data_IF_229753346416
#
_entry.id   IF_229753346416
#
_cell.length_a   1.000
_cell.length_b   1.000
_cell.length_c   1.000
_cell.angle_alpha   90.00
_cell.angle_beta   90.00
_cell.angle_gamma   90.00
#
_symmetry.space_group_name_H-M   'P 1'
#
loop_
_entity.id
_entity.type
_entity.pdbx_description
1 polymer ?
#
# COMPACT_ATOMS: atom_id res chain seq x y z
N UNK A 1 -24.79 10.05 8.63
CA UNK A 1 -25.40 8.65 7.84
C UNK A 1 -24.15 7.57 7.89
N UNK A 2 -24.41 6.60 8.46
CA UNK A 2 -23.56 5.20 8.79
C UNK A 2 -23.75 4.18 7.45
N UNK A 3 -22.05 4.22 6.89
CA UNK A 3 -21.75 3.37 5.60
C UNK A 3 -22.34 1.76 6.58
N UNK A 4 -22.16 0.67 6.05
CA UNK A 4 -22.36 -0.57 6.36
C UNK A 4 -21.21 -1.12 5.90
N UNK A 5 -20.14 -1.43 5.66
CA UNK A 5 -18.61 -2.34 5.35
C UNK A 5 -18.47 -3.99 5.50
N UNK A 6 -18.70 -4.54 4.66
CA UNK A 6 -18.17 -5.92 4.71
C UNK A 6 -16.86 -6.17 4.79
N UNK A 7 -16.42 -7.19 5.14
CA UNK A 7 -14.96 -7.17 5.00
C UNK A 7 -14.63 -8.89 5.03
N UNK A 8 -14.57 -8.99 3.32
CA UNK A 8 -13.75 -10.54 3.27
C UNK A 8 -12.97 -10.82 3.21
N UNK A 9 -11.87 -11.86 3.62
CA UNK A 9 -10.93 -12.22 4.66
C UNK A 9 -10.27 -11.88 5.66
N UNK A 10 -11.47 -11.41 6.65
CA UNK A 10 -11.72 -11.18 7.62
C UNK A 10 -10.67 -11.61 8.46
N UNK A 11 -10.17 -12.62 8.58
CA UNK A 11 -9.18 -13.59 9.69
C UNK A 11 -8.01 -13.43 9.43
N UNK A 12 -7.14 -12.89 7.76
CA UNK A 12 -6.10 -12.52 7.84
C UNK A 12 -5.34 -11.59 8.37
N UNK A 13 -4.22 -11.20 8.27
CA UNK A 13 -3.58 -10.36 8.71
C UNK A 13 -4.00 -9.08 8.20
N UNK A 14 -4.62 -8.24 6.89
CA UNK A 14 -4.79 -7.29 6.48
C UNK A 14 -6.24 -7.25 6.66
N UNK A 15 -7.43 -7.74 6.84
CA UNK A 15 -8.48 -8.33 7.28
C UNK A 15 -8.79 -7.36 8.57
N UNK A 16 -8.02 -8.19 9.43
CA UNK A 16 -8.11 -8.00 10.77
C UNK A 16 -7.46 -6.22 11.19
N UNK A 17 -6.51 -5.81 10.25
CA UNK A 17 -6.21 -4.12 10.19
C UNK A 17 -6.77 -3.59 9.61
N UNK A 18 -7.67 -3.81 8.48
CA UNK A 18 -8.65 -3.03 7.98
C UNK A 18 -9.90 -2.91 9.30
N UNK A 19 -10.23 -3.78 9.94
CA UNK A 19 -11.29 -4.06 10.90
C UNK A 19 -10.86 -3.22 12.73
N UNK A 20 -9.75 -3.44 12.45
CA UNK A 20 -8.71 -1.94 13.50
C UNK A 20 -9.31 -1.06 13.43
N UNK A 21 -9.26 -0.74 12.05
CA UNK A 21 -9.54 0.72 11.72
C UNK A 21 -11.11 0.93 11.74
N UNK A 22 -11.70 0.14 11.33
CA UNK A 22 -13.12 0.49 10.90
C UNK A 22 -13.93 0.65 11.78
N UNK A 23 -13.45 -0.45 12.71
CA UNK A 23 -14.23 -0.14 14.82
C UNK A 23 -13.85 0.94 15.08
N UNK A 24 -13.30 2.18 15.18
CA UNK A 24 -13.18 2.98 15.22
C UNK A 24 -13.80 4.47 14.56
N UNK A 25 -14.18 4.20 13.77
CA UNK A 25 -14.56 4.92 12.56
C UNK A 25 -15.55 5.31 12.61
N UNK A 26 -15.83 6.97 12.95
CA UNK A 26 -17.13 7.52 13.55
C UNK A 26 -18.26 6.94 12.27
N UNK A 27 -18.24 7.27 11.31
CA UNK A 27 -19.19 7.01 10.18
C UNK A 27 -19.60 5.78 9.58
N UNK A 28 -18.95 4.45 10.04
CA UNK A 28 -18.92 3.33 9.45
C UNK A 28 -19.22 2.15 10.83
N UNK A 29 -20.36 1.49 10.35
CA UNK A 29 -20.59 0.52 10.87
C UNK A 29 -20.06 -1.30 10.49
N UNK A 30 -19.34 -2.11 10.84
CA UNK A 30 -18.75 -2.91 10.72
C UNK A 30 -20.10 -4.08 10.29
N UNK A 31 -20.21 -3.96 9.16
CA UNK A 31 -21.32 -5.32 8.72
C UNK A 31 -20.68 -6.82 8.69
N UNK A 32 -20.61 -7.66 7.72
CA UNK A 32 -20.44 -8.96 7.17
C UNK A 32 -18.85 -8.99 7.56
N UNK A 33 -18.60 -10.35 8.35
CA UNK A 33 -16.94 -10.57 8.59
C UNK A 33 -17.35 -11.60 7.68
N UNK A 34 -15.61 -12.27 6.55
CA UNK A 34 -15.96 -13.29 5.70
C UNK A 34 -14.91 -13.81 5.47
N UNK A 35 -14.56 -15.28 5.21
CA UNK A 35 -13.87 -16.09 5.10
C UNK A 35 -14.12 -17.16 4.39
N UNK A 36 -12.84 -17.93 4.00
CA UNK A 36 -13.21 -19.35 3.14
C UNK A 36 -13.03 -20.29 3.90
N UNK A 37 -11.70 -20.75 4.73
CA UNK A 37 -11.61 -21.99 5.80
C UNK A 37 -11.90 -21.45 6.99
N UNK A 38 -12.30 -20.11 7.33
CA UNK A 38 -12.40 -19.86 9.05
C UNK A 38 -13.58 -19.34 8.85
N UNK A 39 -14.79 -20.08 7.88
CA UNK A 39 -16.35 -19.76 8.56
C UNK A 39 -16.67 -20.56 9.68
N UNK A 40 -17.81 -20.22 9.87
CA UNK A 40 -18.06 -20.55 11.14
C UNK A 40 -17.20 -20.48 12.64
N UNK A 41 -16.07 -20.19 12.73
CA UNK A 41 -15.86 -19.63 13.70
C UNK A 41 -15.78 -18.26 14.23
N UNK A 42 -15.46 -17.88 15.35
CA UNK A 42 -15.53 -16.51 16.46
C UNK A 42 -14.05 -15.62 15.26
N UNK A 43 -14.79 -14.36 15.17
CA UNK A 43 -13.36 -13.77 14.86
C UNK A 43 -12.18 -13.45 15.95
N UNK A 44 -12.44 -13.74 16.94
CA UNK A 44 -12.14 -13.42 18.19
C UNK A 44 -11.15 -14.62 18.27
N UNK A 45 -10.95 -15.67 17.88
CA UNK A 45 -9.92 -16.99 17.34
C UNK A 45 -8.70 -16.59 16.95
N UNK A 46 -9.07 -15.38 15.99
CA UNK A 46 -8.17 -15.21 14.57
C UNK A 46 -7.82 -13.84 15.33
N UNK A 47 -8.25 -13.35 15.89
CA UNK A 47 -7.45 -11.90 16.03
C UNK A 47 -8.34 -11.14 17.67
N UNK A 48 -7.63 -11.64 18.85
CA UNK A 48 -7.90 -11.72 20.03
C UNK A 48 -7.81 -10.44 20.74
N UNK A 49 -7.14 -9.78 19.76
CA UNK A 49 -7.27 -7.99 20.31
C UNK A 49 -8.16 -6.95 19.26
N UNK A 50 -9.51 -8.04 18.96
CA UNK A 50 -10.67 -6.66 18.68
C UNK A 50 -11.42 -7.29 19.25
N UNK A 51 -11.30 -6.90 20.74
CA UNK A 51 -12.37 -7.31 21.51
C UNK A 51 -13.87 -6.84 21.32
N UNK A 52 -13.97 -5.84 20.61
CA UNK A 52 -15.89 -5.28 20.45
C UNK A 52 -16.13 -6.50 18.59
N UNK A 53 -15.27 -6.99 18.62
CA UNK A 53 -15.88 -7.91 17.67
C UNK A 53 -15.85 -9.65 17.83
N UNK A 54 -15.38 -9.54 18.56
CA UNK A 54 -14.47 -11.04 19.09
C UNK A 54 -15.25 -12.38 19.05
N UNK A 55 -16.47 -11.98 19.68
CA UNK A 55 -17.85 -13.00 19.74
C UNK A 55 -18.80 -13.24 18.04
N UNK A 56 -18.28 -12.25 17.72
CA UNK A 56 -18.79 -12.25 16.52
C UNK A 56 -18.24 -13.39 15.14
N UNK A 57 -19.45 -14.00 14.41
CA UNK A 57 -19.24 -15.44 13.58
C UNK A 57 -19.15 -15.12 12.13
N UNK A 58 -17.43 -15.62 11.77
CA UNK A 58 -17.55 -15.16 10.61
C UNK A 58 -17.76 -15.94 9.26
N UNK A 59 -18.67 -15.70 8.65
CA UNK A 59 -19.35 -16.26 7.62
C UNK A 59 -18.48 -16.66 6.47
N UNK A 60 -19.01 -17.42 5.82
CA UNK A 60 -18.73 -17.54 4.20
C UNK A 60 -18.63 -16.60 3.17
N UNK A 61 -17.11 -16.97 2.56
CA UNK A 61 -17.14 -15.65 1.05
C UNK A 61 -18.54 -15.72 0.18
N UNK A 62 -19.49 -15.28 0.26
CA UNK A 62 -20.42 -14.82 -0.87
C UNK A 62 -20.95 -13.52 -1.58
N UNK A 63 -20.66 -13.49 -2.77
CA UNK A 63 -21.24 -12.43 -3.08
C UNK A 63 -22.41 -11.59 -2.69
N UNK A 64 -23.76 -13.25 -2.46
CA UNK A 64 -24.99 -12.19 -1.96
C UNK A 64 -25.00 -11.99 -0.76
N UNK A 65 -24.13 -12.45 0.37
CA UNK A 65 -23.30 -11.93 1.67
C UNK A 65 -22.89 -10.32 1.92
N UNK A 66 -22.13 -10.12 0.55
CA UNK A 66 -21.08 -9.11 1.12
C UNK A 66 -22.07 -8.20 -0.15
N UNK A 67 -22.79 -8.08 -1.46
CA UNK A 67 -23.66 -7.78 -1.84
C UNK A 67 -24.87 -6.59 -0.98
N UNK A 68 -25.18 -6.58 0.76
CA UNK A 68 -26.04 -6.40 1.14
C UNK A 68 -25.56 -5.38 1.72
N UNK A 69 -24.09 -4.50 1.54
CA UNK A 69 -23.11 -3.37 2.44
C UNK A 69 -23.35 -2.40 1.18
N UNK A 70 -22.47 -1.60 2.20
CA UNK A 70 -22.76 0.02 1.15
C UNK A 70 -20.98 -0.53 0.29
N UNK A 71 -19.83 -1.05 1.55
CA UNK A 71 -18.69 -0.80 0.99
C UNK A 71 -18.74 -2.41 1.18
N UNK A 72 -17.66 -3.26 0.13
CA UNK A 72 -16.72 -4.30 0.25
C UNK A 72 -15.45 -4.19 0.68
N UNK A 73 -14.48 -4.34 1.32
CA UNK A 73 -13.21 -4.55 1.35
C UNK A 73 -13.09 -6.04 1.35
N UNK A 74 -12.23 -6.38 0.21
CA UNK A 74 -11.34 -7.23 0.27
C UNK A 74 -10.36 -7.54 0.26
N UNK A 75 -9.68 -7.92 1.24
CA UNK A 75 -8.67 -8.69 1.94
C UNK A 75 -8.10 -10.10 1.65
N UNK A 76 -8.40 -10.90 0.41
CA UNK A 76 -8.33 -12.73 0.04
C UNK A 76 -7.03 -12.30 -0.52
N UNK A 77 -6.64 -13.59 -0.98
CA UNK A 77 -5.44 -14.30 -1.64
C UNK A 77 -5.41 -13.43 -2.96
N UNK A 78 -4.05 -13.52 -3.36
CA UNK A 78 -3.86 -13.12 -4.99
C UNK A 78 -4.64 -14.09 -5.65
N UNK A 79 -5.34 -13.58 -6.92
CA UNK A 79 -6.13 -14.35 -7.56
C UNK A 79 -7.76 -15.03 -7.16
N UNK A 80 -7.91 -14.62 -6.21
CA UNK A 80 -9.19 -14.54 -5.07
C UNK A 80 -10.43 -13.72 -5.56
N UNK A 81 -9.68 -12.33 -5.76
CA UNK A 81 -11.18 -11.05 -5.01
C UNK A 81 -11.30 -11.11 -6.87
N UNK A 82 -10.78 -11.56 -8.24
CA UNK A 82 -11.37 -11.48 -9.48
C UNK A 82 -12.60 -12.07 -9.41
N UNK A 83 -12.79 -13.16 -9.13
CA UNK A 83 -13.86 -14.07 -9.43
C UNK A 83 -15.27 -13.45 -7.88
N UNK A 84 -14.85 -13.21 -6.87
CA UNK A 84 -15.71 -12.45 -5.75
C UNK A 84 -16.63 -11.31 -6.63
N UNK A 85 -15.17 -10.55 -7.17
CA UNK A 85 -15.70 -8.74 -7.91
C UNK A 85 -16.96 -8.51 -8.94
N UNK A 86 -16.44 -9.91 -10.15
CA UNK A 86 -17.31 -10.50 -11.35
C UNK A 86 -18.42 -10.88 -10.28
N UNK A 87 -18.91 -11.31 -9.51
CA UNK A 87 -20.20 -11.71 -9.03
C UNK A 87 -20.96 -10.66 -8.69
N UNK A 88 -20.64 -9.77 -7.92
CA UNK A 88 -20.67 -8.89 -7.02
C UNK A 88 -20.86 -7.64 -8.65
N UNK A 89 -20.37 -7.54 -9.62
CA UNK A 89 -21.17 -7.34 -10.79
C UNK A 89 -22.44 -7.65 -11.57
N UNK A 90 -21.94 -8.76 -11.45
CA UNK A 90 -23.52 -9.54 -11.92
C UNK A 90 -24.76 -9.27 -11.33
N UNK A 91 -24.64 -9.12 -9.68
CA UNK A 91 -25.75 -9.00 -8.86
C UNK A 91 -26.54 -7.77 -9.19
N UNK A 92 -25.33 -6.64 -9.35
CA UNK A 92 -25.29 -5.52 -9.47
C UNK A 92 -26.47 -5.16 -11.07
N UNK A 93 -25.78 -5.67 -11.91
CA UNK A 93 -26.58 -5.92 -13.12
C UNK A 93 -27.84 -6.39 -13.10
N UNK A 94 -28.19 -7.14 -12.00
CA UNK A 94 -29.54 -8.32 -12.13
C UNK A 94 -30.03 -6.75 -11.05
N UNK A 95 -30.05 -5.18 -10.97
CA UNK A 95 -30.42 -4.68 -10.50
C UNK A 95 -30.41 -4.16 -8.68
N UNK A 96 -29.60 -5.07 -7.91
CA UNK A 96 -29.27 -4.57 -6.34
C UNK A 96 -28.37 -3.04 -6.56
N UNK A 97 -28.17 -2.42 -6.05
CA UNK A 97 -27.21 -1.24 -5.55
C UNK A 97 -25.90 -2.21 -5.85
N UNK A 98 -24.82 -1.67 -6.24
CA UNK A 98 -24.01 -1.67 -6.57
C UNK A 98 -22.90 -1.30 -5.57
N UNK A 99 -21.98 -1.87 -4.52
CA UNK A 99 -21.60 -1.38 -3.28
C UNK A 99 -19.85 -0.68 -3.86
N UNK A 100 -19.69 0.59 -2.72
CA UNK A 100 -18.40 0.55 -3.11
C UNK A 100 -16.83 -0.79 -3.44
N UNK A 101 -16.21 -1.10 -3.69
CA UNK A 101 -15.35 -2.11 -3.98
C UNK A 101 -14.00 -1.62 -3.60
N UNK A 102 -13.30 -2.04 -2.62
CA UNK A 102 -11.75 -1.56 -2.17
C UNK A 102 -10.72 -2.63 -1.72
N UNK A 103 -10.04 -3.04 -3.00
CA UNK A 103 -9.42 -4.46 -3.16
C UNK A 103 -7.75 -4.43 -2.35
N UNK A 104 -7.65 -5.12 -1.52
CA UNK A 104 -6.29 -5.48 -0.39
C UNK A 104 -6.14 -6.15 -1.30
N UNK A 105 -6.39 -7.52 -2.28
CA UNK A 105 -5.19 -7.73 -3.05
C UNK A 105 -4.93 -7.52 -4.34
N UNK A 106 -3.75 -8.23 -4.84
CA UNK A 106 -3.39 -7.83 -6.07
C UNK A 106 -4.23 -8.08 -7.70
N UNK A 107 -5.44 -7.91 -7.67
CA UNK A 107 -6.16 -8.50 -8.95
C UNK A 107 -6.41 -7.59 -9.81
N UNK A 108 -6.50 -6.30 -9.39
CA UNK A 108 -7.27 -4.93 -10.02
C UNK A 108 -5.84 -4.07 -10.25
N UNK A 109 -4.60 -4.24 -9.70
CA UNK A 109 -3.70 -3.04 -9.01
C UNK A 109 -2.78 -2.82 -10.98
N UNK A 110 -3.09 -3.91 -11.62
CA UNK A 110 -1.96 -3.63 -12.66
C UNK A 110 -3.02 -3.23 -14.28
N UNK A 111 -2.55 -2.37 -14.71
CA UNK A 111 -2.81 -1.66 -16.04
C UNK A 111 -2.92 -2.82 -17.00
N UNK A 112 -1.44 -3.20 -17.12
CA UNK A 112 -0.58 -4.18 -18.22
C UNK A 112 -1.35 -5.51 -18.02
N UNK A 113 -2.43 -5.95 -18.29
CA UNK A 113 -2.78 -7.84 -18.64
C UNK A 113 -1.28 -8.55 -18.93
N UNK A 114 -0.21 -7.99 -19.66
CA UNK A 114 1.03 -8.56 -20.15
C UNK A 114 2.06 -8.74 -19.15
N UNK A 115 2.03 -7.71 -18.58
CA UNK A 115 2.74 -8.06 -16.74
C UNK A 115 2.04 -8.74 -15.27
N UNK A 116 0.27 -8.34 -16.00
CA UNK A 116 -0.29 -9.68 -14.64
C UNK A 116 -0.17 -11.15 -15.17
N UNK A 117 0.29 -11.20 -16.49
CA UNK A 117 0.56 -12.79 -16.66
C UNK A 117 1.83 -13.38 -16.47
N UNK A 118 3.12 -12.17 -16.72
CA UNK A 118 3.93 -12.69 -16.69
C UNK A 118 4.28 -13.29 -14.88
N UNK A 119 3.99 -12.22 -13.84
CA UNK A 119 4.21 -12.48 -12.51
C UNK A 119 3.17 -12.83 -12.00
N UNK A 120 1.72 -12.85 -12.13
CA UNK A 120 0.68 -13.56 -11.32
C UNK A 120 0.34 -15.18 -11.92
N UNK A 121 0.27 -15.29 -13.47
CA UNK A 121 0.11 -16.60 -14.00
C UNK A 121 -1.06 -17.13 -14.02
N UNK A 122 -2.47 -15.89 -13.64
CA UNK A 122 -3.59 -16.23 -13.70
C UNK A 122 -4.51 -15.39 -14.57
N UNK A 123 -5.67 -15.28 -14.77
CA UNK A 123 -6.79 -14.41 -15.70
C UNK A 123 -6.79 -13.21 -14.96
N UNK A 124 -6.40 -12.39 -15.67
CA UNK A 124 -6.70 -10.78 -15.82
C UNK A 124 -8.06 -10.64 -15.60
N UNK A 125 -8.23 -9.76 -14.14
CA UNK A 125 -9.43 -9.28 -13.89
C UNK A 125 -9.59 -7.72 -13.97
N UNK A 126 -8.50 -7.25 -15.39
CA UNK A 126 -9.05 -5.71 -15.45
C UNK A 126 -8.28 -5.04 -14.32
N UNK A 127 -7.67 -3.19 -14.73
CA UNK A 127 -7.39 -2.70 -13.91
C UNK A 127 -8.79 -1.47 -12.91
N UNK A 128 -8.24 -1.36 -11.55
CA UNK A 128 -9.36 -0.24 -10.82
C UNK A 128 -8.32 0.97 -10.48
N UNK A 129 -9.06 2.00 -10.63
CA UNK A 129 -8.54 2.96 -9.61
C UNK A 129 -7.42 2.88 -8.59
N UNK A 130 -6.25 3.37 -8.81
CA UNK A 130 -5.26 2.93 -7.90
C UNK A 130 -5.60 4.08 -6.81
N UNK A 131 -5.49 2.92 -5.31
CA UNK A 131 -5.83 3.70 -4.10
C UNK A 131 -4.53 3.87 -3.13
N UNK A 132 -3.79 5.04 -4.13
CA UNK A 132 -2.73 5.76 -3.32
C UNK A 132 -2.26 6.85 -3.62
N UNK A 133 -3.50 7.87 -2.34
CA UNK A 133 -3.53 9.23 -2.70
C UNK A 133 -2.35 10.16 -2.77
N UNK A 134 -1.50 9.87 -2.50
CA UNK A 134 -0.20 10.63 -3.06
C UNK A 134 0.81 10.24 -3.97
N UNK A 135 0.03 9.55 -4.81
CA UNK A 135 0.64 8.94 -6.36
C UNK A 135 0.48 10.65 -6.75
N UNK A 136 1.69 10.95 -7.52
CA UNK A 136 2.12 11.93 -8.08
C UNK A 136 1.93 11.21 -9.62
N UNK A 137 1.06 11.97 -10.50
CA UNK A 137 0.79 12.35 -11.56
C UNK A 137 1.85 13.30 -12.46
N UNK A 138 2.35 12.72 -13.66
CA UNK A 138 3.04 13.97 -14.57
C UNK A 138 2.54 15.14 -14.46
N UNK A 139 3.86 15.92 -14.11
CA UNK A 139 3.65 17.27 -14.13
C UNK A 139 3.21 17.73 -12.57
N UNK A 140 3.08 17.13 -11.65
CA UNK A 140 2.77 17.42 -10.35
C UNK A 140 3.80 17.39 -9.55
N UNK A 141 3.73 18.59 -8.67
CA UNK A 141 4.34 18.62 -7.80
C UNK A 141 3.69 18.09 -6.31
N UNK A 142 2.64 17.87 -6.14
CA UNK A 142 1.54 17.16 -4.96
C UNK A 142 0.34 16.57 -5.94
N UNK A 143 0.27 15.73 -5.06
CA UNK A 143 -0.99 14.84 -5.55
C UNK A 143 -2.01 15.32 -5.37
N UNK A 144 -2.77 15.52 -6.64
CA UNK A 144 -4.29 16.33 -6.58
C UNK A 144 -5.15 15.28 -7.64
N UNK A 145 -4.89 14.99 -9.19
CA UNK A 145 -5.41 13.74 -9.35
C UNK A 145 -5.85 12.75 -9.19
N UNK A 146 -4.45 12.30 -8.55
CA UNK A 146 -5.00 10.90 -7.66
C UNK A 146 -6.31 11.09 -7.16
N UNK A 147 -6.15 11.81 -6.08
CA UNK A 147 -7.25 12.30 -4.82
C UNK A 147 -8.98 12.62 -5.77
N UNK A 148 -8.50 12.87 -6.74
CA UNK A 148 -9.86 13.41 -7.65
C UNK A 148 -10.52 12.09 -8.30
N UNK A 149 -9.48 11.41 -9.42
CA UNK A 149 -9.94 9.99 -9.59
C UNK A 149 -10.23 9.05 -8.29
N UNK A 150 -10.07 9.60 -7.17
CA UNK A 150 -10.14 8.21 -5.78
C UNK A 150 -11.65 9.02 -5.25
N UNK A 151 -12.08 9.56 -5.40
CA UNK A 151 -13.45 10.50 -4.82
C UNK A 151 -14.48 10.33 -6.02
N UNK A 152 -14.06 10.33 -7.37
CA UNK A 152 -14.90 9.95 -8.66
C UNK A 152 -15.45 8.22 -8.51
N UNK A 153 -14.33 7.49 -7.79
CA UNK A 153 -14.12 5.99 -7.64
C UNK A 153 -15.40 4.99 -6.92
N UNK A 154 -15.68 4.04 -8.00
CA UNK A 154 -16.45 2.94 -7.17
C UNK A 154 -15.54 1.30 -6.93
N UNK A 155 -14.00 1.60 -7.97
CA UNK A 155 -13.36 0.14 -8.24
C UNK A 155 -12.18 0.76 -7.83
N UNK A 156 -11.40 0.46 -6.43
CA UNK A 156 -10.54 0.72 -5.81
C UNK A 156 -9.36 -0.32 -5.38
N UNK A 157 -8.05 -0.43 -6.06
CA UNK A 157 -7.36 -0.80 -5.73
C UNK A 157 -5.95 -0.62 -5.09
N UNK A 158 -5.57 -1.17 -3.80
CA UNK A 158 -5.01 -0.15 -2.72
C UNK A 158 -3.72 -1.34 -3.01
N UNK A 159 -2.90 -0.40 -3.12
CA UNK A 159 -1.35 -0.51 -3.07
C UNK A 159 -0.61 -1.99 -2.89
N UNK A 160 0.14 -2.55 -3.32
CA UNK A 160 1.29 -3.90 -2.54
C UNK A 160 1.82 -2.64 -1.49
N UNK A 161 2.39 -3.61 -0.12
CA UNK A 161 2.92 -2.58 0.77
C UNK A 161 4.97 -2.34 0.70
N UNK A 162 5.41 -3.24 -0.30
CA UNK A 162 6.85 -2.37 -0.63
C UNK A 162 6.66 -1.46 -2.13
N UNK A 163 5.43 -1.55 -2.44
CA UNK A 163 5.24 -0.46 -3.67
C UNK A 163 5.11 0.35 -2.92
N UNK A 164 3.92 0.38 -2.13
CA UNK A 164 4.37 2.04 -1.31
C UNK A 164 5.11 2.80 -1.15
N UNK A 165 6.15 1.83 -0.33
CA UNK A 165 7.28 2.18 0.48
C UNK A 165 8.57 2.76 -1.01
N UNK A 166 8.48 2.00 -1.78
CA UNK A 166 9.24 2.42 -2.63
C UNK A 166 8.76 3.39 -3.83
N UNK A 167 7.53 3.52 -3.95
CA UNK A 167 6.92 4.73 -4.84
C UNK A 167 7.18 6.10 -3.73
N UNK A 168 6.92 6.29 -2.41
CA UNK A 168 6.56 7.38 -1.90
C UNK A 168 8.52 7.77 -1.49
N UNK A 169 9.39 6.90 -1.35
CA UNK A 169 10.85 6.91 -1.41
C UNK A 169 11.09 7.73 -2.87
N UNK A 170 10.86 7.70 -3.86
CA UNK A 170 11.66 8.42 -5.37
C UNK A 170 10.44 8.60 -6.20
N UNK A 171 9.39 9.17 -5.79
CA UNK A 171 8.40 9.61 -6.83
C UNK A 171 8.74 11.12 -6.86
N UNK A 172 9.25 11.85 -5.79
CA UNK A 172 9.25 13.34 -5.98
C UNK A 172 10.18 13.99 -7.00
N UNK A 173 11.43 12.85 -6.59
CA UNK A 173 12.72 13.24 -7.77
C UNK A 173 12.60 12.60 -9.05
N UNK A 174 11.69 11.76 -8.99
CA UNK A 174 10.91 11.36 -10.47
C UNK A 174 9.98 12.39 -11.04
N UNK A 175 9.48 12.85 -10.71
CA UNK A 175 8.62 13.88 -10.97
C UNK A 175 9.52 15.31 -11.37
N UNK A 176 10.31 15.23 -10.63
CA UNK A 176 10.84 16.77 -10.78
C UNK A 176 11.96 16.06 -11.90
N UNK A 177 12.59 15.03 -12.27
CA UNK A 177 13.52 15.06 -12.85
C UNK A 177 14.65 14.84 -12.69
N UNK A 178 14.84 14.70 -11.97
CA UNK A 178 16.35 14.71 -10.65
C UNK A 178 17.00 13.37 -10.55
N UNK A 179 15.99 12.24 -10.63
CA UNK A 179 16.33 10.82 -10.68
C UNK A 179 16.16 10.08 -12.16
N UNK A 180 17.28 9.06 -12.10
CA UNK A 180 17.53 8.85 -13.66
C UNK A 180 16.88 7.15 -13.48
N UNK A 181 15.47 7.22 -13.69
CA UNK A 181 14.75 6.07 -13.68
C UNK A 181 15.61 4.81 -14.28
N UNK A 182 16.19 4.87 -15.19
CA UNK A 182 16.74 3.32 -15.97
C UNK A 182 17.71 2.51 -15.03
N UNK A 183 18.13 2.96 -13.84
CA UNK A 183 19.06 2.36 -12.99
C UNK A 183 18.76 2.27 -11.15
N UNK A 184 17.77 2.29 -11.10
CA UNK A 184 16.74 2.07 -9.91
C UNK A 184 17.49 0.47 -8.75
N UNK A 185 17.84 0.86 -7.76
CA UNK A 185 18.39 -0.18 -6.57
C UNK A 185 17.06 -0.07 -5.76
N UNK A 186 16.11 -1.04 -5.11
CA UNK A 186 16.08 -0.99 -3.99
C UNK A 186 16.36 -2.51 -3.11
N UNK A 187 16.68 -1.90 -2.06
CA UNK A 187 16.70 -3.35 -0.84
C UNK A 187 15.90 -2.83 -0.04
N UNK A 188 14.91 -3.48 0.74
CA UNK A 188 14.22 -3.46 1.67
C UNK A 188 13.70 -4.55 3.00
N UNK A 189 14.39 -4.22 4.15
CA UNK A 189 13.66 -4.97 5.53
C UNK A 189 12.43 -4.57 5.49
N UNK A 190 11.82 -6.17 5.55
CA UNK A 190 10.47 -6.16 5.99
C UNK A 190 9.62 -6.90 6.88
N UNK A 191 8.78 -7.08 7.82
CA UNK A 191 8.40 -8.00 8.94
C UNK A 191 7.70 -8.94 8.20
N UNK A 192 8.03 -10.18 9.17
CA UNK A 192 7.50 -10.90 8.74
C UNK A 192 6.00 -11.00 7.88
N UNK A 193 4.98 -10.15 8.93
CA UNK A 193 3.66 -10.20 8.44
C UNK A 193 3.34 -10.03 6.85
N UNK A 194 4.17 -9.34 6.06
CA UNK A 194 4.27 -9.11 5.00
C UNK A 194 4.14 -10.77 4.13
N UNK A 195 4.28 -11.77 4.37
CA UNK A 195 4.41 -13.09 4.29
C UNK A 195 2.78 -13.69 4.16
N UNK A 196 2.15 -12.96 4.93
CA UNK A 196 0.55 -13.30 5.31
C UNK A 196 0.93 -15.14 6.49
N UNK A 197 -0.81 -14.92 6.40
CA UNK A 197 -0.77 -15.38 7.84
C UNK A 197 -0.70 -17.64 7.80
N UNK A 198 -0.66 -17.53 6.54
CA UNK A 198 0.03 -18.85 6.01
C UNK A 198 0.83 -19.58 6.48
N UNK A 199 0.60 -21.04 7.03
CA UNK A 199 2.08 -21.58 7.90
C UNK A 199 2.68 -22.15 6.40
N UNK A 200 4.09 -21.93 6.82
CA UNK A 200 5.20 -22.11 5.74
C UNK A 200 6.55 -22.78 6.56
N UNK A 201 7.05 -23.51 6.25
CA UNK A 201 8.28 -24.02 7.33
C UNK A 201 9.07 -22.92 7.47
N UNK A 202 9.86 -22.24 6.48
CA UNK A 202 10.78 -21.13 6.19
C UNK A 202 10.32 -19.73 7.02
N UNK A 203 9.10 -20.05 7.26
CA UNK A 203 8.15 -18.99 8.70
C UNK A 203 7.78 -19.05 9.77
N UNK A 204 8.55 -20.08 10.68
CA UNK A 204 8.47 -20.49 11.46
C UNK A 204 9.50 -19.83 12.57
N UNK A 205 9.45 -19.75 13.96
CA UNK A 205 9.85 -19.08 14.95
C UNK A 205 11.56 -19.24 14.87
N UNK A 206 12.00 -20.35 14.74
CA UNK A 206 13.05 -21.56 14.68
C UNK A 206 14.06 -20.90 13.17
N UNK A 207 13.21 -20.60 12.05
CA UNK A 207 14.31 -20.21 10.89
C UNK A 207 13.65 -18.84 10.91
N UNK A 208 12.96 -18.02 11.31
CA UNK A 208 12.84 -16.50 10.94
C UNK A 208 14.16 -15.93 12.54
N UNK A 209 13.59 -16.05 13.73
CA UNK A 209 14.12 -15.64 14.58
C UNK A 209 15.77 -15.46 14.08
N UNK A 210 16.71 -14.28 14.15
CA UNK A 210 18.12 -14.11 14.11
C UNK A 210 18.44 -14.21 12.99
N UNK A 211 17.38 -14.46 11.97
CA UNK A 211 18.04 -14.58 10.30
C UNK A 211 17.41 -13.73 9.68
N UNK A 212 17.76 -13.10 8.48
CA UNK A 212 17.87 -12.38 7.68
C UNK A 212 17.59 -13.09 6.12
N UNK A 213 16.14 -13.27 5.44
CA UNK A 213 16.04 -14.04 4.68
C UNK A 213 15.49 -13.38 3.15
N UNK A 214 16.18 -12.90 2.12
CA UNK A 214 16.05 -12.51 0.90
C UNK A 214 15.19 -13.68 0.56
N UNK A 215 14.03 -12.80 -0.89
CA UNK A 215 13.07 -13.72 -1.49
C UNK A 215 13.02 -13.19 -2.62
N UNK A 216 12.02 -14.10 -3.76
CA UNK A 216 11.88 -13.40 -4.86
C UNK A 216 13.20 -12.82 -5.28
N UNK A 217 14.37 -12.93 -5.39
CA UNK A 217 15.75 -12.05 -5.92
C UNK A 217 15.15 -12.46 -7.53
N UNK A 218 15.94 -11.43 -8.33
CA UNK A 218 16.44 -11.47 -9.26
C UNK A 218 14.89 -11.68 -10.67
N UNK A 219 14.72 -9.95 -10.21
CA UNK A 219 13.56 -9.87 -10.84
C UNK A 219 12.24 -10.47 -10.92
N UNK A 220 11.71 -11.50 -9.83
CA UNK A 220 10.59 -11.80 -10.08
C UNK A 220 9.72 -11.91 -8.85
N UNK A 221 9.56 -10.53 -8.01
CA UNK A 221 8.93 -10.36 -7.11
C UNK A 221 7.64 -9.52 -8.27
N UNK A 222 6.54 -9.87 -7.45
CA UNK A 222 5.22 -9.30 -8.36
C UNK A 222 5.30 -8.25 -7.80
N UNK A 223 5.91 -7.23 -7.17
CA UNK A 223 5.73 -5.62 -6.55
C UNK A 223 6.22 -4.92 -8.22
N UNK A 224 7.35 -5.62 -8.83
CA UNK A 224 8.45 -5.11 -9.59
C UNK A 224 7.00 -4.37 -10.92
N UNK A 225 6.61 -5.30 -11.64
CA UNK A 225 5.75 -4.34 -12.64
C UNK A 225 4.79 -2.87 -11.67
N UNK A 226 4.21 -2.98 -10.49
CA UNK A 226 3.44 -2.07 -10.21
C UNK A 226 4.25 -1.23 -9.66
N UNK A 227 5.89 -0.89 -9.01
CA UNK A 227 6.20 -0.05 -9.02
C UNK A 227 6.83 1.23 -10.50
N UNK A 228 7.14 0.11 -11.40
CA UNK A 228 7.52 0.48 -12.66
C UNK A 228 6.33 1.67 -13.09
N UNK A 229 4.79 0.73 -13.05
CA UNK A 229 3.77 1.73 -13.06
C UNK A 229 3.07 2.86 -12.67
N UNK A 230 4.01 2.68 -11.20
CA UNK A 230 3.78 4.45 -10.66
C UNK A 230 4.81 5.14 -10.98
N UNK A 231 6.00 4.60 -11.12
CA UNK A 231 7.10 5.75 -11.62
C UNK A 231 6.42 6.41 -13.12
N UNK A 232 5.91 5.36 -14.34
CA UNK A 232 6.06 5.88 -15.11
C UNK A 232 4.19 6.91 -15.19
N UNK A 233 3.74 6.95 -13.87
CA UNK A 233 2.42 7.81 -13.58
C UNK A 233 2.87 8.68 -13.16
N UNK A 234 4.28 8.87 -12.83
CA UNK A 234 5.04 10.03 -11.82
C UNK A 234 5.79 10.60 -12.73
N UNK A 235 5.78 10.03 -13.73
CA UNK A 235 7.04 11.21 -15.00
C UNK A 235 8.05 10.17 -15.62
N UNK A 236 8.08 8.89 -15.31
CA UNK A 236 9.09 8.29 -15.92
C UNK A 236 8.32 7.96 -17.77
N UNK A 237 9.25 8.28 -18.33
CA UNK A 237 9.64 7.43 -19.77
C UNK A 237 8.69 6.12 -19.96
N UNK A 238 7.69 5.82 -20.49
CA UNK A 238 7.31 4.85 -20.96
C UNK A 238 8.13 3.37 -21.41
N UNK A 239 8.72 2.75 -20.37
CA UNK A 239 9.35 1.33 -20.47
C UNK A 239 10.70 1.65 -19.42
N UNK A 240 11.30 3.43 -19.37
CA UNK A 240 12.29 3.25 -19.24
C UNK A 240 12.87 2.97 -17.76
N UNK A 241 11.90 2.90 -16.74
CA UNK A 241 12.11 2.22 -15.54
C UNK A 241 12.82 1.50 -15.72
N UNK A 242 13.63 0.72 -14.92
CA UNK A 242 14.52 -0.30 -14.75
C UNK A 242 14.49 -0.56 -13.17
N UNK A 243 14.35 -1.09 -12.83
CA UNK A 243 14.60 -1.69 -10.93
C UNK A 243 15.55 -3.32 -10.75
N UNK A 244 16.11 -2.81 -9.87
CA UNK A 244 16.55 -3.99 -9.11
C UNK A 244 15.92 -4.13 -8.00
N UNK A 245 15.27 -5.70 -7.40
CA UNK A 245 14.74 -5.28 -6.44
C UNK A 245 14.44 -6.33 -5.11
N UNK A 246 15.08 -6.34 -4.16
CA UNK A 246 15.37 -6.83 -3.26
C UNK A 246 14.85 -7.02 -1.79
N UNK A 247 14.39 -7.61 -1.56
CA UNK A 247 13.42 -7.33 -0.22
C UNK A 247 13.92 -8.80 0.68
N UNK A 248 14.14 -8.03 1.77
CA UNK A 248 14.57 -9.23 3.08
C UNK A 248 13.57 -9.34 3.87
N UNK A 249 13.21 -10.62 4.21
CA UNK A 249 12.44 -10.94 5.72
C UNK A 249 13.27 -10.43 6.57
N UNK A 250 13.56 -9.70 7.72
CA UNK A 250 14.21 -9.85 8.94
C UNK A 250 13.10 -9.64 10.47
N UNK A 251 13.91 -10.12 11.23
CA UNK A 251 13.42 -10.60 12.54
C UNK A 251 12.30 -9.32 13.21
N UNK A 252 11.85 -8.63 12.70
CA UNK A 252 10.77 -8.26 13.16
C UNK A 252 9.07 -8.17 12.94
N UNK A 253 7.92 -8.62 13.58
CA UNK A 253 6.47 -8.62 12.90
C UNK A 253 5.95 -7.65 11.98
N UNK A 254 6.00 -6.39 11.99
CA UNK A 254 5.59 -5.02 11.08
C UNK A 254 6.88 -4.32 10.84
N UNK A 255 6.50 -3.80 10.07
CA UNK A 255 7.59 -2.79 9.26
C UNK A 255 8.13 -2.86 7.62
N UNK A 256 8.35 -1.65 7.06
CA UNK A 256 9.03 -2.08 5.84
C UNK A 256 10.06 -0.99 6.18
N UNK A 257 11.14 -0.86 5.93
CA UNK A 257 12.52 0.06 5.68
C UNK A 257 12.71 -0.56 4.12
N UNK A 258 12.50 0.83 3.24
CA UNK A 258 13.05 0.61 1.81
C UNK A 258 13.75 1.40 1.62
N UNK A 259 15.40 0.83 1.15
CA UNK A 259 16.11 2.01 0.77
C UNK A 259 16.58 2.16 -0.67
N UNK A 260 16.28 2.99 -1.11
CA UNK A 260 16.42 3.12 -2.82
C UNK A 260 17.63 4.18 -3.13
N UNK A 261 18.45 3.35 -4.46
CA UNK A 261 19.69 4.35 -5.01
C UNK A 261 18.82 4.31 -5.95
N UNK A 262 19.03 5.86 -6.75
CA UNK A 262 18.82 5.95 -7.89
C UNK A 262 20.13 7.13 -8.19
N UNK A 263 20.82 6.88 -9.59
CA UNK A 263 21.79 7.76 -10.51
C UNK A 263 20.97 9.53 -10.35
N UNK A 264 21.75 10.05 -10.23
CA UNK A 264 21.53 11.11 -10.47
C UNK A 264 21.33 11.87 -11.97
N UNK A 265 20.17 12.71 -12.15
CA UNK A 265 20.50 12.93 -13.61
C UNK A 265 21.28 14.08 -14.14
N UNK A 266 21.77 14.52 -14.85
CA UNK A 266 22.42 16.04 -15.40
C UNK A 266 21.95 17.04 -14.81
N UNK A 267 20.84 17.49 -14.58
CA UNK A 267 19.56 18.03 -14.30
C UNK A 267 20.28 18.89 -12.89
N UNK A 268 20.41 17.22 -11.77
CA UNK A 268 20.31 17.64 -10.82
C UNK A 268 22.27 17.67 -10.43
N UNK A 269 22.62 17.33 -10.89
CA UNK A 269 24.14 17.32 -10.93
C UNK A 269 24.72 18.80 -11.33
N UNK A 270 24.16 19.12 -12.01
CA UNK A 270 24.90 21.10 -12.64
C UNK A 270 23.77 21.64 -11.61
N UNK A 271 23.00 21.44 -10.80
CA UNK A 271 22.39 23.00 -10.09
C UNK A 271 22.81 23.31 -9.48
N UNK A 272 22.72 24.53 -8.98
CA UNK A 272 23.53 25.50 -8.48
C UNK A 272 24.02 24.69 -6.81
N UNK A 273 23.18 24.22 -6.33
CA UNK A 273 23.24 23.85 -5.02
C UNK A 273 22.39 22.31 -5.33
N UNK A 274 22.79 21.31 -5.73
CA UNK A 274 22.33 19.87 -6.04
C UNK A 274 21.28 19.72 -4.38
N UNK A 275 21.82 19.89 -3.31
CA UNK A 275 21.09 19.67 -1.70
C UNK A 275 19.83 20.03 -1.87
N UNK A 276 20.00 21.52 -2.12
CA UNK A 276 18.91 21.91 -2.02
C UNK A 276 17.91 21.86 -2.85
N UNK A 277 18.08 21.33 -4.08
CA UNK A 277 17.28 20.74 -5.16
C UNK A 277 16.64 19.98 -4.94
N UNK A 278 17.61 18.76 -4.05
CA UNK A 278 16.65 17.92 -4.29
C UNK A 278 16.06 17.84 -3.51
N UNK A 279 16.17 18.56 -2.12
CA UNK A 279 15.36 18.69 -1.16
C UNK A 279 13.90 18.80 -1.43
N UNK A 280 14.20 20.29 -2.27
CA UNK A 280 12.80 20.83 -2.57
C UNK A 280 11.67 20.06 -3.19
N UNK A 281 12.21 19.53 -4.16
CA UNK A 281 11.20 18.20 -4.68
C UNK A 281 10.55 17.31 -3.38
N UNK A 282 11.37 17.20 -2.71
CA UNK A 282 10.57 16.36 -1.49
C UNK A 282 9.69 17.24 -0.53
N UNK A 283 10.43 18.23 -0.26
CA UNK A 283 9.51 19.54 0.21
C UNK A 283 8.19 19.21 -0.52
N UNK A 284 8.38 19.96 -1.93
CA UNK A 284 6.98 20.23 -2.33
C UNK A 284 5.95 19.41 -2.51
N UNK A 285 6.80 18.06 -2.73
CA UNK A 285 5.51 16.71 -2.91
C UNK A 285 5.07 16.29 -1.19
N UNK A 286 5.69 16.56 0.38
CA UNK A 286 5.74 15.65 0.98
C UNK A 286 5.70 17.10 2.22
N UNK A 287 6.01 18.09 2.64
CA UNK A 287 6.41 18.91 2.74
C UNK A 287 5.09 19.95 3.43
N UNK A 288 5.29 20.35 5.02
CA UNK A 288 4.55 21.15 5.81
C UNK A 288 4.04 22.51 5.64
N UNK A 289 4.61 22.85 4.50
CA UNK A 289 4.15 24.24 4.28
C UNK A 289 2.87 24.41 3.51
N UNK A 290 1.99 24.79 3.35
CA UNK A 290 1.13 24.97 2.85
C UNK A 290 -0.06 23.86 3.12
N UNK A 291 -0.44 22.78 2.69
CA UNK A 291 -1.25 21.88 2.73
C UNK A 291 -0.79 20.50 2.27
N UNK A 292 0.64 20.28 3.25
CA UNK A 292 1.41 18.89 3.21
C UNK A 292 1.01 17.79 3.03
N UNK A 293 1.01 16.60 2.79
CA UNK A 293 0.26 14.99 2.97
C UNK A 293 0.24 14.87 4.59
N UNK A 294 -0.95 14.88 5.03
CA UNK A 294 -1.29 14.41 6.31
C UNK A 294 -0.33 12.81 7.37
N UNK A 295 -0.47 12.35 5.93
CA UNK A 295 0.05 10.44 6.58
C UNK A 295 1.55 10.29 5.95
N UNK A 296 2.36 11.56 5.57
CA UNK A 296 3.88 11.59 5.31
C UNK A 296 4.66 12.53 5.82
N UNK A 297 5.69 12.12 6.77
CA UNK A 297 6.38 12.92 7.20
C UNK A 297 7.62 13.03 6.78
N UNK A 298 8.15 14.02 5.55
CA UNK A 298 9.42 14.68 5.81
C UNK A 298 10.72 14.85 6.50
N UNK A 299 11.12 13.52 6.66
CA UNK A 299 12.03 13.86 8.67
C UNK A 299 12.86 15.57 8.29
N UNK A 300 13.52 15.86 9.24
CA UNK A 300 14.84 16.91 9.08
C UNK A 300 16.05 16.35 9.00
N UNK A 301 16.86 16.98 8.20
CA UNK A 301 18.06 16.48 7.65
C UNK A 301 19.18 15.88 8.86
N UNK A 302 19.50 14.59 8.48
CA UNK A 302 20.28 13.90 9.57
C UNK A 302 19.65 12.99 10.29
N UNK A 303 18.44 13.04 10.09
CA UNK A 303 17.42 12.01 10.50
C UNK A 303 17.12 11.02 9.76
N UNK A 304 16.84 9.39 10.13
CA UNK A 304 16.87 8.53 9.06
C UNK A 304 15.58 8.20 9.51
N UNK A 305 15.05 7.23 8.54
CA UNK A 305 13.30 6.41 8.78
C UNK A 305 13.93 5.12 9.35
N UNK A 306 13.12 4.95 10.87
CA UNK A 306 13.24 3.68 11.63
C UNK A 306 11.39 3.04 11.40
N UNK A 307 11.48 1.73 11.66
CA UNK A 307 10.20 1.05 11.33
C UNK A 307 9.46 0.77 12.67
N UNK A 308 10.18 1.46 13.77
CA UNK A 308 9.59 1.24 15.23
C UNK A 308 8.88 2.60 15.10
N UNK A 309 9.14 3.70 14.94
CA UNK A 309 8.43 5.05 15.01
C UNK A 309 7.34 5.11 14.10
N UNK A 310 6.72 4.11 12.75
CA UNK A 310 5.74 4.47 12.00
C UNK A 310 4.50 2.73 12.55
N UNK A 311 5.27 2.12 13.52
CA UNK A 311 4.59 1.46 14.00
C UNK A 311 2.99 0.86 14.13
N UNK A 312 1.50 0.22 14.05
CA UNK A 312 0.66 0.49 14.11
C UNK A 312 0.13 2.17 13.46
N UNK A 313 0.58 2.49 13.22
CA UNK A 313 0.36 3.52 11.99
C UNK A 313 -0.06 3.84 10.63
N UNK A 314 -0.90 4.83 10.41
CA UNK A 314 -0.94 5.05 8.77
C UNK A 314 -0.16 6.00 8.14
N UNK A 315 1.18 6.08 8.83
CA UNK A 315 2.34 7.49 8.44
C UNK A 315 3.35 6.61 8.00
N UNK A 316 3.92 7.10 6.72
CA UNK A 316 5.12 7.49 6.13
C UNK A 316 6.36 8.00 6.81
N UNK A 317 7.28 7.40 6.77
CA UNK A 317 8.44 8.58 7.13
C UNK A 317 9.33 8.30 5.71
N UNK A 318 9.94 9.47 5.63
CA UNK A 318 10.99 9.67 4.67
C UNK A 318 11.89 10.06 4.74
N UNK A 319 13.18 9.76 4.11
CA UNK A 319 14.49 11.23 3.98
C UNK A 319 15.63 11.01 2.69
N UNK A 320 16.17 11.65 2.34
CA UNK A 320 16.94 11.69 1.00
C UNK A 320 17.78 12.09 1.21
N UNK A 321 18.90 11.72 0.80
CA UNK A 321 20.60 12.29 0.40
C UNK A 321 20.75 12.15 -0.83
N UNK A 322 21.84 12.87 -0.97
CA UNK A 322 23.36 13.09 -2.16
C UNK A 322 24.10 12.14 -1.75
N UNK A 323 24.47 10.83 -2.42
CA UNK A 323 25.79 10.61 -1.82
C UNK A 323 27.32 10.80 -3.02
N UNK A 324 27.87 11.88 -2.59
CA UNK A 324 28.73 12.59 -3.49
C UNK A 324 29.48 11.79 -4.46
N UNK A 325 30.09 10.38 -3.61
CA UNK A 325 31.31 9.51 -3.73
C UNK A 325 30.54 8.51 -4.84
N UNK A 326 29.28 8.43 -4.98
CA UNK A 326 28.49 7.24 -5.97
C UNK A 326 27.98 7.90 -7.16
N UNK A 327 27.95 9.61 -7.00
CA UNK A 327 26.88 10.30 -7.87
C UNK A 327 25.30 9.24 -8.18
N UNK A 328 24.91 9.25 -6.73
CA UNK A 328 23.51 8.33 -6.41
C UNK A 328 22.98 9.70 -5.52
N UNK A 329 21.76 9.41 -5.55
CA UNK A 329 20.92 9.31 -4.46
C UNK A 329 20.01 8.30 -4.20
N UNK A 330 20.14 8.64 -2.06
CA UNK A 330 19.56 7.71 -1.59
C UNK A 330 18.79 8.07 -1.03
N UNK A 331 17.09 7.40 -1.17
CA UNK A 331 16.11 7.83 -0.35
C UNK A 331 15.31 6.41 0.25
N UNK A 332 14.36 6.63 0.92
CA UNK A 332 14.61 5.67 2.57
C UNK A 332 12.85 6.36 2.79
N UNK A 333 11.96 4.88 3.02
CA UNK A 333 10.71 5.30 3.67
C UNK A 333 10.75 4.36 4.52
N UNK A 334 9.93 4.95 6.01
CA UNK A 334 9.70 3.42 6.64
C UNK A 334 8.11 3.85 7.09
N UNK A 335 7.72 2.33 6.86
CA UNK A 335 6.03 2.60 7.09
C UNK A 335 5.63 0.91 7.98
N UNK A 336 4.51 1.26 8.22
CA UNK A 336 4.11 -0.33 8.37
C UNK A 336 3.23 -0.98 7.60
N UNK A 337 3.94 -1.96 7.47
CA UNK A 337 3.19 -3.12 5.95
C UNK A 337 1.89 -3.34 6.24
N UNK A 338 1.47 -3.18 7.19
CA UNK A 338 -0.20 -3.85 7.31
C UNK A 338 -1.13 -2.27 7.98
N UNK A 339 -0.43 -1.45 8.53
CA UNK A 339 -0.94 0.02 8.38
C UNK A 339 -0.66 0.91 7.34
N UNK A 340 0.35 1.63 6.71
CA UNK A 340 0.04 2.45 6.00
C UNK A 340 0.47 1.62 4.52
N UNK A 341 0.98 0.53 4.28
CA UNK A 341 1.10 -0.41 3.43
C UNK A 341 -0.16 -1.10 2.80
N UNK A 342 -0.87 -1.15 3.88
CA UNK A 342 -2.35 -1.91 3.32
C UNK A 342 -3.69 -1.18 3.67
N UNK A 343 -3.88 -1.44 5.02
CA UNK A 343 -5.15 -1.05 5.62
C UNK A 343 -5.88 0.73 5.92
N UNK A 344 -4.44 1.24 6.00
CA UNK A 344 -4.61 2.39 5.96
C UNK A 344 -4.68 3.30 4.96
N UNK A 345 -4.15 2.63 3.79
CA UNK A 345 -4.16 3.15 2.59
C UNK A 345 -5.75 2.57 1.90
N UNK A 346 -6.36 1.14 2.59
CA UNK A 346 -7.56 0.92 1.96
C UNK A 346 -8.93 2.14 2.96
N UNK A 347 -8.73 2.69 4.08
CA UNK A 347 -9.64 3.44 4.89
C UNK A 347 -9.30 4.56 4.20
N UNK A 348 -8.34 5.09 3.79
CA UNK A 348 -8.04 7.11 3.24
C UNK A 348 -8.44 6.56 1.82
N UNK A 349 -8.68 5.70 0.93
CA UNK A 349 -9.55 5.57 -0.41
C UNK A 349 -10.80 5.80 0.05
N UNK A 350 -11.32 4.98 1.23
CA UNK A 350 -12.58 4.80 1.31
C UNK A 350 -13.22 6.08 1.74
N UNK A 351 -12.24 6.63 2.47
CA UNK A 351 -12.92 7.83 3.10
C UNK A 351 -13.16 8.94 2.13
N UNK A 352 -11.79 8.91 0.97
CA UNK A 352 -11.84 9.88 -0.46
C UNK A 352 -13.54 9.30 -1.45
N UNK A 353 -13.75 8.38 -1.25
CA UNK A 353 -14.65 7.55 -2.50
C UNK A 353 -15.98 8.30 -1.62
N UNK A 354 -16.15 8.44 0.06
CA UNK A 354 -17.36 8.45 0.46
C UNK A 354 -17.37 10.00 0.57
N UNK A 355 -17.32 10.70 0.34
CA UNK A 355 -16.66 12.45 0.46
C UNK A 355 -16.26 12.58 1.88
N UNK A 356 -16.09 11.37 2.78
CA UNK A 356 -15.33 11.93 4.04
C UNK A 356 -13.85 12.77 4.15
N UNK A 357 -13.63 12.68 5.44
CA UNK A 357 -12.14 13.84 5.62
C UNK A 357 -11.49 12.81 5.42
N UNK A 358 -10.43 13.02 4.91
CA UNK A 358 -9.71 11.84 4.24
C UNK A 358 -8.53 10.89 5.54
N UNK A 359 -8.50 11.04 7.01
CA UNK A 359 -7.20 10.57 7.52
C UNK A 359 -8.85 10.34 9.27
N UNK A 360 -9.90 10.37 8.68
CA UNK A 360 -10.80 9.59 9.51
C UNK A 360 -10.44 8.07 9.71
N UNK A 361 -10.55 8.12 11.15
CA UNK A 361 -9.93 6.77 11.94
C UNK A 361 -8.35 6.18 11.62
N UNK A 362 -8.08 7.02 10.91
CA UNK A 362 -6.30 6.45 10.73
C UNK A 362 -5.29 6.77 11.94
N UNK A 363 -4.71 6.02 12.22
CA UNK A 363 -3.88 6.50 13.56
C UNK A 363 -2.48 6.95 12.42
N UNK A 364 -2.75 8.18 13.05
CA UNK A 364 -1.18 8.72 12.80
C UNK A 364 0.08 8.97 13.36
N UNK A 365 0.69 8.97 14.86
CA UNK A 365 0.91 8.65 15.57
C UNK A 365 1.59 6.83 15.08
N UNK A 366 3.05 6.02 15.58
CA UNK A 366 3.09 5.22 16.06
C UNK A 366 2.81 4.40 17.49
N UNK A 367 2.92 3.31 17.55
CA UNK A 367 3.02 2.90 18.97
C UNK A 367 4.37 2.35 19.61
N UNK A 368 5.75 2.96 18.77
CA UNK A 368 6.75 3.03 19.73
C UNK A 368 7.31 3.17 20.95
N UNK A 369 8.00 2.45 21.67
CA UNK A 369 9.14 1.66 21.22
C UNK A 369 9.11 0.89 20.21
#
# INVERSE_FOLDING_TARGET
>A
MTWTVAVAGATGYAGGEVLRLLTAHPEVEVGALTAASSAGSRLGEHHPHLLSLADRIVQPTEAEILAEHDVVVLALPHGASGAITAALEELASGGRSAPLLIDCGADHRLISQQAWEAYYGSDYAGAWTYGMPELLHHGETRARAQREELAASRRIAVPGCNVTAVTLAVQPGIAAGLLDPSRLTAVLAVGYSGAGKALKPHLTAAEALGSAQPYAVGGTHRHIPEIVQNLEVAGAAAGAARLSFTPVLVPMSRGILATVTAPMTAALREAPDPEAALRAAWDDAYGATGSGESLIQLLPEGSWPITGTVLGSGTATVQVAIDRGAEAVVAMCAIDNLGKGTASAAVQSLNLALGLEETTAITIQGVAP
#
